data_IF_136983043827
#
_entry.id   IF_136983043827
#
_cell.length_a   1.000
_cell.length_b   1.000
_cell.length_c   1.000
_cell.angle_alpha   90.00
_cell.angle_beta   90.00
_cell.angle_gamma   90.00
#
_symmetry.space_group_name_H-M   'P 1'
#
loop_
_entity.id
_entity.type
_entity.pdbx_description
1 polymer ?
#
# COMPACT_ATOMS: atom_id res chain seq x y z
N UNK A 1 12.05 -10.41 -23.86
CA UNK A 1 11.44 -11.45 -23.25
C UNK A 1 10.28 -10.63 -23.91
N UNK A 2 8.84 -11.22 -24.38
CA UNK A 2 7.80 -10.49 -24.54
C UNK A 2 7.64 -8.80 -23.38
N UNK A 3 7.05 -7.91 -23.77
CA UNK A 3 6.59 -6.88 -23.34
C UNK A 3 5.57 -7.58 -22.27
N UNK A 4 5.46 -6.94 -20.90
CA UNK A 4 4.23 -7.22 -20.00
C UNK A 4 3.15 -6.61 -20.93
N UNK A 5 1.95 -7.01 -21.26
CA UNK A 5 0.90 -6.20 -21.66
C UNK A 5 -0.52 -5.99 -20.75
N UNK A 6 -0.65 -5.10 -20.11
CA UNK A 6 -1.75 -4.58 -19.32
C UNK A 6 -3.39 -4.46 -19.70
N UNK A 7 -3.79 -5.57 -19.10
CA UNK A 7 -5.43 -5.58 -19.86
C UNK A 7 -6.06 -4.00 -19.29
N UNK A 8 -6.54 -3.86 -20.68
CA UNK A 8 -7.74 -2.29 -21.11
C UNK A 8 -9.02 -2.47 -20.53
N UNK A 9 -9.83 -3.49 -19.91
CA UNK A 9 -11.49 -3.85 -19.60
C UNK A 9 -10.62 -4.77 -18.55
N UNK A 10 -11.99 -4.74 -17.50
CA UNK A 10 -12.69 -5.14 -16.54
C UNK A 10 -12.27 -6.96 -16.30
N UNK A 11 -13.13 -7.25 -17.86
CA UNK A 11 -13.04 -8.62 -17.73
C UNK A 11 -11.63 -9.41 -18.28
N UNK A 12 -11.12 -8.28 -19.15
CA UNK A 12 -9.80 -9.09 -19.54
C UNK A 12 -8.82 -8.93 -18.38
N UNK A 13 -8.88 -7.87 -17.05
CA UNK A 13 -7.96 -8.16 -15.92
C UNK A 13 -8.38 -9.57 -14.84
N UNK A 14 -10.16 -9.49 -14.95
CA UNK A 14 -10.37 -10.64 -14.53
C UNK A 14 -10.01 -11.94 -14.63
N UNK A 15 -10.04 -12.40 -16.00
CA UNK A 15 -10.00 -13.43 -16.40
C UNK A 15 -8.22 -13.73 -16.52
N UNK A 16 -7.08 -12.94 -16.78
CA UNK A 16 -5.65 -12.98 -16.31
C UNK A 16 -5.73 -13.10 -15.08
N UNK A 17 -6.38 -12.53 -14.18
CA UNK A 17 -6.41 -13.20 -12.73
C UNK A 17 -6.79 -14.25 -12.09
N UNK A 18 -7.66 -14.98 -13.01
CA UNK A 18 -8.17 -16.12 -12.69
C UNK A 18 -7.79 -17.06 -13.38
N UNK A 19 -6.80 -16.95 -14.29
CA UNK A 19 -5.80 -17.78 -15.16
C UNK A 19 -4.68 -18.54 -14.18
N UNK A 20 -4.26 -17.18 -13.60
CA UNK A 20 -2.52 -16.96 -13.66
C UNK A 20 -2.42 -16.74 -11.74
N UNK A 21 -3.89 -16.56 -11.40
CA UNK A 21 -3.57 -16.10 -9.81
C UNK A 21 -3.96 -16.93 -9.00
N UNK A 22 -3.59 -17.23 -7.98
CA UNK A 22 -3.71 -18.41 -6.67
C UNK A 22 -5.01 -18.58 -5.94
N UNK A 23 -6.29 -19.04 -6.71
CA UNK A 23 -7.30 -18.79 -5.88
C UNK A 23 -7.06 -19.04 -4.41
N UNK A 24 -6.89 -17.77 -3.48
CA UNK A 24 -7.08 -18.12 -2.39
C UNK A 24 -7.77 -16.63 -1.85
N UNK A 25 -8.45 -16.35 -2.54
CA UNK A 25 -9.13 -15.30 -2.18
C UNK A 25 -10.54 -15.36 -3.36
N UNK A 26 -11.71 -14.70 -3.20
CA UNK A 26 -13.03 -14.36 -4.33
C UNK A 26 -13.17 -12.78 -4.07
N UNK A 27 -12.51 -11.92 -4.40
CA UNK A 27 -13.08 -10.39 -4.91
C UNK A 27 -14.30 -10.47 -5.33
N UNK A 28 -14.57 -9.18 -4.90
CA UNK A 28 -15.97 -8.64 -6.05
C UNK A 28 -15.50 -8.42 -7.56
N UNK A 29 -16.54 -8.34 -8.29
CA UNK A 29 -16.32 -8.40 -9.91
C UNK A 29 -16.38 -7.02 -10.12
N UNK A 30 -15.25 -6.01 -9.56
CA UNK A 30 -15.42 -4.57 -9.51
C UNK A 30 -13.61 -4.59 -9.86
N UNK A 31 -13.30 -4.13 -10.88
CA UNK A 31 -11.66 -3.50 -11.09
C UNK A 31 -11.41 -2.31 -10.99
N UNK A 32 -10.14 -2.10 -10.18
CA UNK A 32 -10.27 -0.81 -9.74
C UNK A 32 -8.71 -0.52 -10.72
N UNK A 33 -8.99 0.85 -11.62
CA UNK A 33 -8.13 1.46 -12.24
C UNK A 33 -7.52 2.60 -12.13
N UNK A 34 -8.60 3.36 -11.46
CA UNK A 34 -8.00 4.95 -10.76
C UNK A 34 -8.57 4.73 -9.79
N UNK A 35 -8.06 5.88 -8.86
CA UNK A 35 -8.43 6.06 -7.47
C UNK A 35 -8.32 7.77 -7.06
N UNK A 36 -9.12 8.91 -6.47
CA UNK A 36 -8.66 9.97 -5.84
C UNK A 36 -9.63 10.46 -5.01
N UNK A 37 -9.27 10.56 -3.85
CA UNK A 37 -10.08 10.74 -2.27
C UNK A 37 -10.84 9.43 -2.50
N UNK A 38 -12.60 9.55 -1.98
CA UNK A 38 -13.35 8.73 -1.84
C UNK A 38 -13.62 7.97 -3.21
N UNK A 39 -13.30 8.40 -4.57
CA UNK A 39 -13.85 8.24 -5.60
C UNK A 39 -12.77 6.80 -6.22
N UNK A 40 -13.70 5.75 -6.31
CA UNK A 40 -12.95 4.68 -7.90
C UNK A 40 -13.25 4.68 -8.81
N UNK A 41 -12.55 4.37 -10.12
CA UNK A 41 -12.91 4.57 -11.40
C UNK A 41 -12.54 2.74 -11.87
N UNK A 42 -13.06 2.39 -12.64
CA UNK A 42 -12.82 1.10 -13.38
C UNK A 42 -12.42 1.56 -14.75
N UNK A 43 -11.88 0.66 -15.64
CA UNK A 43 -11.13 0.79 -17.06
C UNK A 43 -12.17 1.33 -17.77
N UNK A 44 -13.66 0.99 -17.74
CA UNK A 44 -14.51 1.26 -18.80
C UNK A 44 -15.04 3.23 -18.30
N UNK A 45 -14.06 3.55 -17.17
CA UNK A 45 -14.52 4.83 -16.98
C UNK A 45 -15.95 4.68 -16.04
N UNK A 46 -16.69 3.76 -15.12
CA UNK A 46 -17.94 3.86 -13.84
C UNK A 46 -17.05 4.12 -12.98
N UNK A 47 -17.29 5.21 -12.20
CA UNK A 47 -17.00 5.31 -11.02
C UNK A 47 -18.23 4.75 -9.68
N UNK A 48 -17.13 4.63 -8.57
CA UNK A 48 -17.84 3.84 -7.50
C UNK A 48 -17.27 4.97 -6.25
N UNK A 49 -18.21 4.78 -4.98
CA UNK A 49 -17.40 5.12 -3.91
C UNK A 49 -17.13 4.04 -3.08
N UNK A 50 -15.77 4.39 -2.72
CA UNK A 50 -15.00 2.99 -2.03
C UNK A 50 -15.53 3.74 -0.05
N UNK A 51 -16.24 2.39 0.13
CA UNK A 51 -16.36 2.65 1.94
C UNK A 51 -15.69 1.41 2.51
N UNK A 52 -14.73 0.63 1.76
CA UNK A 52 -14.04 -0.38 2.28
C UNK A 52 -12.57 0.53 2.23
N UNK A 53 -12.02 1.38 1.75
CA UNK A 53 -10.56 2.16 2.07
C UNK A 53 -9.48 1.27 2.21
N UNK A 54 -9.53 0.26 1.43
CA UNK A 54 -8.34 -0.79 1.81
C UNK A 54 -8.65 -1.45 3.34
N UNK A 55 -9.61 -1.48 4.08
CA UNK A 55 -9.53 -1.77 5.16
C UNK A 55 -8.85 -1.06 6.29
N UNK A 56 -9.47 0.59 6.70
CA UNK A 56 -9.42 1.42 6.45
C UNK A 56 -7.75 2.15 6.58
N UNK A 57 -7.11 1.32 5.31
CA UNK A 57 -5.39 1.40 5.29
C UNK A 57 -5.30 2.95 4.25
N UNK A 58 -6.14 3.53 3.58
CA UNK A 58 -6.54 4.18 2.97
C UNK A 58 -7.44 5.67 3.51
N UNK A 59 -7.44 5.39 5.18
CA UNK A 59 -8.15 7.04 5.43
C UNK A 59 -7.67 7.85 5.34
N UNK A 60 -6.91 8.37 4.64
CA UNK A 60 -6.43 9.50 3.90
C UNK A 60 -6.90 9.96 2.90
N UNK A 61 -8.07 8.96 2.02
CA UNK A 61 -8.49 9.31 0.67
C UNK A 61 -7.18 8.51 0.17
N UNK A 62 -7.46 8.39 -1.37
CA UNK A 62 -6.71 7.66 -2.57
C UNK A 62 -5.91 8.72 -2.76
N UNK A 63 -4.40 8.55 -3.51
CA UNK A 63 -3.69 9.23 -3.96
C UNK A 63 -3.81 11.05 -3.26
N UNK A 64 -3.63 10.49 -1.75
CA UNK A 64 -3.49 12.13 -1.33
C UNK A 64 -2.45 12.80 -1.59
N UNK A 65 -2.65 13.96 -2.36
CA UNK A 65 -1.36 15.05 -2.60
C UNK A 65 -0.17 15.25 -1.84
N UNK A 66 -0.28 15.13 -0.55
CA UNK A 66 1.06 15.48 0.37
C UNK A 66 1.72 14.17 0.28
N UNK A 67 1.17 13.22 0.58
CA UNK A 67 1.64 11.48 0.81
C UNK A 67 2.31 11.03 -0.66
N UNK A 68 1.44 11.25 -1.79
CA UNK A 68 2.28 10.74 -3.11
C UNK A 68 3.37 12.04 -3.36
N UNK A 69 3.28 13.52 -2.93
CA UNK A 69 4.45 14.36 -3.01
C UNK A 69 5.89 13.69 -2.38
N UNK A 70 5.41 13.07 -0.97
CA UNK A 70 6.43 12.95 -0.05
C UNK A 70 7.25 11.41 -0.54
N UNK A 71 6.12 10.49 -1.21
CA UNK A 71 6.22 9.18 -1.61
C UNK A 71 7.57 9.72 -3.10
N UNK A 72 7.28 10.45 -3.66
CA UNK A 72 8.27 11.09 -4.97
C UNK A 72 9.19 11.46 -4.52
N UNK A 73 9.12 12.49 -4.17
CA UNK A 73 10.32 13.55 -3.48
C UNK A 73 11.38 12.31 -2.71
N UNK A 74 11.20 11.46 -2.07
CA UNK A 74 12.05 10.28 -1.30
C UNK A 74 12.48 9.45 -2.40
N UNK A 75 11.94 8.88 -3.23
CA UNK A 75 11.99 8.23 -4.55
C UNK A 75 12.76 8.00 -5.34
N UNK A 76 12.82 9.92 -5.31
CA UNK A 76 13.76 10.42 -6.29
C UNK A 76 15.21 10.82 -5.56
N UNK A 77 15.70 10.44 -4.45
CA UNK A 77 16.41 10.57 -3.35
C UNK A 77 17.12 9.03 -3.22
N UNK A 78 16.49 8.38 -2.18
CA UNK A 78 16.84 6.62 -2.18
C UNK A 78 15.87 5.95 -2.19
N UNK A 79 15.95 5.16 -2.75
CA UNK A 79 14.66 4.02 -2.64
C UNK A 79 14.21 3.14 -1.27
N UNK A 80 15.81 1.92 -1.09
CA UNK A 80 16.28 1.37 -0.75
C UNK A 80 17.26 1.58 0.01
N UNK A 81 17.70 1.07 1.26
CA UNK A 81 19.04 1.08 2.10
C UNK A 81 19.42 -0.04 2.75
N UNK A 82 20.00 -0.91 2.62
CA UNK A 82 19.99 -1.57 3.96
C UNK A 82 20.11 -1.60 5.08
N UNK A 83 19.84 -2.47 6.40
CA UNK A 83 20.28 -2.12 7.48
C UNK A 83 21.32 -2.46 8.16
N UNK A 84 22.54 -2.64 7.22
CA UNK A 84 23.55 -2.19 7.59
C UNK A 84 24.04 -1.15 7.28
N UNK A 85 23.39 0.21 6.84
CA UNK A 85 22.95 1.29 7.20
C UNK A 85 22.23 2.21 7.52
N UNK A 86 22.77 3.52 8.19
CA UNK A 86 21.96 4.44 8.66
C UNK A 86 21.09 4.85 7.59
N UNK A 87 20.00 5.95 7.54
CA UNK A 87 19.37 7.06 6.85
C UNK A 87 19.03 8.07 7.58
N UNK A 88 18.43 9.20 6.71
CA UNK A 88 18.03 10.20 7.40
C UNK A 88 16.61 10.14 7.57
N UNK A 89 16.02 9.62 7.31
CA UNK A 89 14.09 9.05 7.48
C UNK A 89 13.56 8.18 9.04
N UNK A 90 14.89 6.94 8.96
CA UNK A 90 14.06 6.18 9.84
C UNK A 90 14.60 6.71 11.44
N UNK A 91 15.06 7.12 11.71
CA UNK A 91 15.47 7.39 13.07
C UNK A 91 14.50 8.71 13.60
N UNK A 92 14.33 9.55 12.67
CA UNK A 92 13.20 10.65 12.31
C UNK A 92 11.76 10.14 13.03
N UNK A 93 11.49 8.92 12.16
CA UNK A 93 10.22 8.05 12.11
C UNK A 93 10.52 7.81 13.62
N UNK A 94 10.92 6.59 14.10
CA UNK A 94 11.32 6.11 14.99
C UNK A 94 11.29 7.32 16.33
N UNK A 95 11.86 8.20 16.62
CA UNK A 95 11.56 9.45 17.43
C UNK A 95 10.24 9.90 17.22
N UNK A 96 9.22 10.29 16.71
CA UNK A 96 8.70 10.97 16.76
C UNK A 96 7.52 10.07 16.73
N UNK A 97 7.02 8.84 16.38
CA UNK A 97 6.01 7.72 16.67
C UNK A 97 6.31 7.71 18.60
N UNK A 98 7.56 7.62 18.85
CA UNK A 98 7.95 7.14 20.39
C UNK A 98 7.00 8.33 21.07
N UNK A 99 7.34 9.42 20.47
CA UNK A 99 6.87 10.69 21.13
C UNK A 99 5.17 10.65 21.12
N UNK A 100 4.48 10.23 20.25
CA UNK A 100 3.31 10.20 19.96
C UNK A 100 2.67 9.05 20.93
N UNK A 101 3.26 8.08 20.72
CA UNK A 101 2.36 7.22 22.03
C UNK A 101 3.28 6.66 23.21
N UNK A 102 4.24 7.19 23.38
CA UNK A 102 4.74 7.64 25.25
C UNK A 102 5.46 6.04 24.85
N UNK A 103 6.54 5.89 24.03
CA UNK A 103 7.35 4.77 24.19
C UNK A 103 8.80 4.61 24.19
N UNK A 104 9.51 4.07 25.01
CA UNK A 104 11.20 4.49 24.97
C UNK A 104 11.47 4.07 22.93
N UNK A 105 10.93 2.81 22.34
CA UNK A 105 11.80 2.33 21.19
C UNK A 105 10.28 1.43 20.05
N UNK A 106 10.20 1.83 19.47
CA UNK A 106 9.88 1.19 18.07
C UNK A 106 10.62 0.19 17.30
N UNK A 107 10.22 -0.90 16.93
CA UNK A 107 10.38 -1.82 16.19
C UNK A 107 9.66 -1.27 14.60
N UNK A 108 9.58 -1.06 13.32
CA UNK A 108 9.38 -0.97 12.22
C UNK A 108 9.03 -2.45 11.61
N UNK A 109 7.91 -2.85 10.83
CA UNK A 109 8.01 -3.98 10.36
C UNK A 109 7.35 -3.98 8.97
N UNK A 110 7.16 -4.94 7.86
CA UNK A 110 7.04 -4.59 6.52
C UNK A 110 4.89 -5.00 6.77
N UNK A 111 4.55 -5.66 7.01
CA UNK A 111 3.64 -6.01 7.61
C UNK A 111 3.06 -5.98 8.93
N UNK A 112 1.64 -5.92 9.48
CA UNK A 112 0.69 -6.53 10.36
C UNK A 112 0.74 -7.79 10.91
N UNK A 113 0.95 -8.24 9.87
CA UNK A 113 1.05 -10.21 10.84
C UNK A 113 2.41 -10.29 11.09
N UNK A 114 3.86 -9.50 10.76
CA UNK A 114 5.32 -9.76 11.28
C UNK A 114 5.20 -8.98 12.51
N UNK A 115 4.37 -7.83 12.58
CA UNK A 115 4.46 -7.07 13.69
C UNK A 115 4.13 -7.50 15.03
N UNK A 116 2.65 -8.58 14.20
CA UNK A 116 1.94 -9.38 15.64
C UNK A 116 2.65 -10.36 15.73
N UNK A 117 3.04 -11.19 15.14
CA UNK A 117 3.90 -12.32 15.56
C UNK A 117 5.17 -12.18 16.59
N UNK A 118 5.81 -10.85 15.97
CA UNK A 118 7.36 -10.24 16.82
C UNK A 118 6.30 -10.05 17.95
N UNK A 119 5.25 -9.25 18.19
CA UNK A 119 4.53 -8.63 19.49
C UNK A 119 4.04 -9.76 20.58
N UNK A 120 3.58 -10.98 20.16
CA UNK A 120 3.60 -12.13 20.79
C UNK A 120 4.59 -13.04 21.17
N UNK A 121 5.76 -13.01 20.35
CA UNK A 121 6.95 -13.76 20.79
C UNK A 121 8.12 -12.97 21.98
N UNK A 122 7.76 -11.65 21.94
CA UNK A 122 8.31 -10.58 22.82
C UNK A 122 7.64 -10.77 24.14
N UNK A 123 6.35 -11.01 24.20
CA UNK A 123 5.76 -11.25 25.66
C UNK A 123 5.76 -12.54 26.11
#
# INVERSE_FOLDING_TARGET
MKPIQFPKTSEQAIELESNFGAKNYAPLSVVISKAKGIWVEDPEGQSYMDFLSAYSAVNQGHCHPKIIQALVDQAQRVTLTSRAFYNDKLGAYESYMCSYFGYDRLLPMNTGVEAGETAVKLA
#
